data_IF_113451855480
#
_entry.id   IF_113451855480
#
_cell.length_a   1.000
_cell.length_b   1.000
_cell.length_c   1.000
_cell.angle_alpha   90.00
_cell.angle_beta   90.00
_cell.angle_gamma   90.00
#
_symmetry.space_group_name_H-M   'P 1'
#
loop_
_entity.id
_entity.type
_entity.pdbx_description
1 polymer ?
#
# COMPACT_ATOMS: atom_id res chain seq x y z
N UNK A 1 -22.02 -14.68 -41.00
CA UNK A 1 -20.84 -15.07 -40.48
C UNK A 1 -20.84 -14.53 -39.31
N UNK A 2 -20.53 -15.57 -38.27
CA UNK A 2 -20.87 -15.05 -36.69
C UNK A 2 -19.20 -14.79 -36.39
N UNK A 3 -18.60 -13.71 -36.08
CA UNK A 3 -17.34 -12.91 -35.26
C UNK A 3 -17.28 -13.53 -33.87
N UNK A 4 -16.56 -14.64 -34.17
CA UNK A 4 -15.81 -15.55 -33.18
C UNK A 4 -15.05 -14.50 -32.21
N UNK A 5 -16.00 -13.57 -31.39
CA UNK A 5 -14.74 -13.12 -30.06
C UNK A 5 -14.56 -13.82 -29.77
N UNK A 6 -12.87 -13.87 -29.96
CA UNK A 6 -11.60 -14.51 -28.41
C UNK A 6 -12.12 -14.36 -27.34
N UNK A 7 -12.15 -15.44 -26.19
CA UNK A 7 -12.11 -15.64 -24.92
C UNK A 7 -11.35 -14.55 -24.76
N UNK A 8 -11.57 -13.68 -23.50
CA UNK A 8 -10.75 -12.95 -22.72
C UNK A 8 -10.66 -13.18 -20.99
N UNK A 9 -9.65 -13.15 -20.19
CA UNK A 9 -9.43 -13.35 -19.00
C UNK A 9 -9.51 -12.12 -18.05
N UNK A 10 -10.04 -11.55 -17.55
CA UNK A 10 -9.77 -10.16 -16.67
C UNK A 10 -9.78 -10.76 -15.12
N UNK A 11 -8.37 -10.27 -14.69
CA UNK A 11 -8.05 -10.27 -12.37
C UNK A 11 -8.05 -8.84 -11.96
N UNK A 12 -8.82 -8.63 -11.34
CA UNK A 12 -9.09 -7.42 -10.41
C UNK A 12 -7.87 -7.36 -9.02
N UNK A 13 -6.66 -7.19 -9.30
CA UNK A 13 -6.13 -6.77 -7.95
C UNK A 13 -6.66 -6.04 -7.05
N UNK A 14 -7.27 -6.02 -5.79
CA UNK A 14 -7.54 -5.61 -4.60
C UNK A 14 -6.80 -5.33 -3.27
N UNK A 15 -6.20 -4.11 -3.38
CA UNK A 15 -5.08 -3.74 -2.47
C UNK A 15 -6.36 -3.49 -1.21
N UNK A 16 -5.86 -4.18 -0.37
CA UNK A 16 -6.12 -4.38 1.09
C UNK A 16 -5.25 -4.44 2.09
N UNK A 17 -4.38 -3.02 1.62
CA UNK A 17 -3.33 -2.77 3.18
C UNK A 17 -3.76 -1.54 3.56
N UNK A 18 -3.38 -1.62 4.84
CA UNK A 18 -3.75 -0.71 6.00
C UNK A 18 -4.61 1.13 5.16
N UNK A 19 -3.65 1.37 4.23
CA UNK A 19 -4.35 2.74 3.87
C UNK A 19 -5.97 2.57 3.03
N UNK A 20 -5.76 1.08 2.59
CA UNK A 20 -7.35 0.86 1.97
C UNK A 20 -8.45 0.75 2.52
N UNK A 21 -8.15 0.51 4.60
CA UNK A 21 -9.32 0.57 5.32
C UNK A 21 -10.62 1.05 4.99
N UNK A 22 -10.71 2.18 4.56
CA UNK A 22 -11.45 2.75 4.38
C UNK A 22 -12.71 3.07 3.22
N UNK A 23 -11.68 2.45 2.05
CA UNK A 23 -12.25 1.99 1.01
C UNK A 23 -12.53 1.02 0.27
N UNK A 24 -12.77 -0.13 1.08
CA UNK A 24 -13.37 -1.06 1.12
C UNK A 24 -14.90 -1.41 0.09
N UNK A 25 -15.54 -0.16 0.84
CA UNK A 25 -16.63 -0.20 0.32
C UNK A 25 -16.93 0.36 -1.36
N UNK A 26 -16.27 0.76 -1.54
CA UNK A 26 -15.94 1.63 -2.83
C UNK A 26 -14.94 0.68 -3.84
N UNK A 27 -14.27 0.11 -3.37
CA UNK A 27 -13.18 -1.07 -3.96
C UNK A 27 -14.63 -2.33 -4.87
N UNK A 28 -15.02 -2.40 -3.76
CA UNK A 28 -16.52 -3.58 -3.54
C UNK A 28 -17.60 -3.06 -4.59
N UNK A 29 -17.66 -1.62 -4.86
CA UNK A 29 -18.77 -1.47 -5.64
C UNK A 29 -18.11 -1.07 -6.92
N UNK A 30 -17.32 -0.79 -7.10
CA UNK A 30 -16.17 -0.53 -8.65
C UNK A 30 -16.33 -1.96 -9.13
N UNK A 31 -16.01 -2.94 -8.20
CA UNK A 31 -15.24 -4.19 -8.66
C UNK A 31 -16.94 -4.55 -9.18
N UNK A 32 -17.68 -4.80 -8.95
CA UNK A 32 -19.24 -5.31 -8.95
C UNK A 32 -19.94 -4.71 -10.51
N UNK A 33 -19.70 -3.40 -10.46
CA UNK A 33 -20.29 -2.82 -11.48
C UNK A 33 -19.34 -3.35 -12.57
N UNK A 34 -18.37 -3.36 -12.78
CA UNK A 34 -17.04 -3.35 -14.16
C UNK A 34 -17.51 -5.07 -14.17
N UNK A 35 -17.90 -6.15 -12.96
CA UNK A 35 -18.60 -7.56 -13.54
C UNK A 35 -19.27 -7.38 -14.26
N UNK A 36 -20.06 -6.75 -13.63
CA UNK A 36 -21.95 -7.11 -14.33
C UNK A 36 -21.86 -5.72 -15.86
N UNK A 37 -20.74 -5.44 -15.68
CA UNK A 37 -20.46 -4.90 -17.07
C UNK A 37 -19.55 -5.61 -18.06
N UNK A 38 -19.52 -6.70 -17.85
CA UNK A 38 -17.95 -7.19 -18.29
C UNK A 38 -18.68 -8.25 -19.73
N UNK A 39 -17.85 -8.41 -20.57
CA UNK A 39 -18.60 -9.33 -21.64
C UNK A 39 -18.86 -10.32 -21.14
N UNK A 40 -19.79 -11.22 -21.51
CA UNK A 40 -19.87 -12.73 -21.18
C UNK A 40 -19.11 -14.10 -21.32
N UNK A 41 -18.07 -13.25 -22.62
CA UNK A 41 -16.89 -14.55 -22.89
C UNK A 41 -15.59 -14.21 -22.10
N UNK A 42 -16.05 -12.82 -21.27
CA UNK A 42 -15.03 -12.64 -20.30
C UNK A 42 -14.44 -13.49 -18.82
N UNK A 43 -13.84 -14.51 -18.78
CA UNK A 43 -13.34 -14.96 -17.77
C UNK A 43 -13.10 -13.49 -16.38
N UNK A 44 -13.97 -13.96 -15.01
CA UNK A 44 -13.30 -12.80 -14.54
C UNK A 44 -12.56 -13.91 -13.07
N UNK A 45 -11.56 -13.18 -12.57
CA UNK A 45 -10.66 -13.49 -11.49
C UNK A 45 -10.53 -12.38 -10.45
N UNK A 46 -10.31 -12.61 -8.99
CA UNK A 46 -10.26 -11.52 -7.78
C UNK A 46 -9.59 -12.12 -6.75
N UNK A 47 -8.38 -11.41 -6.65
CA UNK A 47 -7.04 -11.39 -5.64
C UNK A 47 -7.00 -9.90 -5.00
N UNK A 48 -7.02 -10.56 -3.68
CA UNK A 48 -6.85 -9.55 -2.79
C UNK A 48 -5.09 -9.57 -2.32
N UNK A 49 -4.65 -8.37 -1.87
CA UNK A 49 -3.09 -8.33 -1.69
C UNK A 49 -3.02 -7.16 -0.50
N UNK A 50 -2.26 -7.51 -0.04
CA UNK A 50 -1.23 -6.05 1.29
C UNK A 50 -0.23 -6.67 1.40
N UNK A 51 0.98 -7.28 2.36
CA UNK A 51 1.68 -7.60 2.44
C UNK A 51 1.94 -9.18 1.37
N UNK A 52 0.52 -10.07 1.80
CA UNK A 52 0.59 -11.64 1.48
C UNK A 52 -0.83 -11.37 0.00
N UNK A 53 -0.73 -12.18 -0.43
CA UNK A 53 -1.72 -12.24 -2.18
C UNK A 53 -3.10 -13.58 -1.31
N UNK A 54 -3.94 -13.37 -1.92
CA UNK A 54 -5.13 -14.14 -1.62
C UNK A 54 -6.59 -14.18 -2.72
N UNK A 55 -6.34 -15.50 -3.13
CA UNK A 55 -7.77 -15.71 -4.03
C UNK A 55 -9.01 -15.76 -3.55
N UNK A 56 -10.05 -14.29 -4.26
CA UNK A 56 -11.63 -14.37 -3.56
C UNK A 56 -11.96 -15.01 -4.79
N UNK A 57 -11.74 -14.95 -5.87
CA UNK A 57 -12.23 -15.79 -6.82
C UNK A 57 -11.29 -16.30 -8.11
N UNK A 58 -11.54 -17.38 -7.96
CA UNK A 58 -10.77 -17.91 -9.40
C UNK A 58 -11.07 -17.59 -10.49
N UNK A 59 -10.62 -17.21 -11.73
CA UNK A 59 -11.24 -17.11 -12.70
C UNK A 59 -12.45 -18.08 -13.47
N UNK A 60 -13.74 -17.46 -13.72
CA UNK A 60 -14.72 -17.58 -14.17
C UNK A 60 -15.94 -17.03 -14.42
N UNK A 61 -16.29 -17.69 -15.92
CA UNK A 61 -18.05 -16.54 -16.10
C UNK A 61 -18.90 -16.16 -15.36
N UNK A 62 -18.90 -16.50 -14.18
CA UNK A 62 -20.06 -16.37 -13.16
C UNK A 62 -19.68 -14.67 -12.44
N UNK A 63 -20.99 -14.12 -12.85
CA UNK A 63 -21.12 -12.57 -12.45
C UNK A 63 -21.30 -12.17 -11.23
N UNK A 64 -21.11 -13.69 -10.16
CA UNK A 64 -21.57 -13.32 -8.67
C UNK A 64 -20.23 -12.51 -7.63
N UNK A 65 -20.62 -11.62 -7.46
CA UNK A 65 -19.53 -11.09 -6.93
C UNK A 65 -20.07 -9.96 -6.28
N UNK A 66 -20.29 -10.03 -4.23
CA UNK A 66 -21.31 -10.11 -3.32
C UNK A 66 -20.39 -9.51 -2.21
N UNK A 67 -19.59 -9.50 -2.15
CA UNK A 67 -18.79 -9.01 -0.94
C UNK A 67 -17.01 -9.68 -0.74
N UNK A 68 -16.21 -8.71 -0.19
CA UNK A 68 -14.92 -9.59 -0.02
C UNK A 68 -14.41 -10.31 0.98
N UNK A 69 -14.27 -11.43 1.16
CA UNK A 69 -14.17 -12.39 2.19
C UNK A 69 -12.74 -12.86 2.50
N UNK A 70 -11.69 -12.64 1.81
CA UNK A 70 -10.69 -12.71 2.20
C UNK A 70 -9.90 -11.70 2.91
N UNK A 71 -8.98 -12.02 3.49
CA UNK A 71 -8.35 -10.90 4.71
C UNK A 71 -6.72 -11.32 4.78
N UNK A 72 -5.54 -10.26 3.61
CA UNK A 72 -4.51 -10.19 3.50
C UNK A 72 -3.57 -9.51 4.67
N UNK A 73 -2.57 -10.12 5.22
CA UNK A 73 -2.16 -9.27 5.93
C UNK A 73 -1.70 -7.67 5.53
N UNK A 74 -2.58 -6.33 5.93
CA UNK A 74 -2.29 -5.62 5.54
C UNK A 74 -1.73 -4.32 5.95
N UNK A 75 -0.20 -4.85 6.71
CA UNK A 75 0.97 -4.27 7.32
C UNK A 75 1.80 -3.43 5.93
N UNK A 76 1.91 -3.54 4.91
CA UNK A 76 2.59 -3.23 3.76
C UNK A 76 1.60 -3.83 2.50
N UNK A 77 2.15 -2.64 0.95
CA UNK A 77 1.67 -3.13 -0.19
C UNK A 77 2.66 -3.44 -1.18
N UNK A 78 2.84 -4.98 -1.74
CA UNK A 78 3.72 -4.70 -2.61
C UNK A 78 2.73 -5.58 -3.67
N UNK A 79 3.08 -4.68 -4.57
CA UNK A 79 2.03 -4.95 -5.88
C UNK A 79 2.68 -6.08 -6.82
N UNK A 80 4.15 -5.43 -7.06
CA UNK A 80 4.85 -6.75 -7.38
C UNK A 80 4.79 -7.69 -7.53
N UNK A 81 4.55 -8.50 -6.50
CA UNK A 81 4.25 -9.89 -5.88
C UNK A 81 2.53 -10.27 -6.49
N UNK A 82 1.57 -9.48 -6.03
CA UNK A 82 0.34 -9.59 -6.56
C UNK A 82 -0.05 -9.33 -8.14
N UNK A 83 1.10 -8.73 -9.07
CA UNK A 83 1.31 -9.26 -10.30
C UNK A 83 1.46 -10.24 -10.63
N UNK A 84 2.50 -10.58 -10.03
CA UNK A 84 3.30 -11.76 -10.47
C UNK A 84 2.21 -13.32 -9.74
N UNK A 85 1.82 -12.87 -8.90
CA UNK A 85 0.73 -13.98 -8.67
C UNK A 85 -0.48 -13.85 -9.46
N UNK A 86 -0.96 -12.89 -9.77
CA UNK A 86 -2.23 -12.89 -10.79
C UNK A 86 -1.68 -13.46 -11.91
N UNK A 87 -0.52 -13.47 -12.37
CA UNK A 87 -0.07 -13.68 -13.97
C UNK A 87 -0.25 -15.25 -14.19
N UNK A 88 0.35 -16.01 -12.65
CA UNK A 88 0.23 -17.30 -12.69
C UNK A 88 -1.88 -17.90 -13.14
N UNK A 89 -2.34 -17.51 -12.75
CA UNK A 89 -3.77 -17.69 -12.91
C UNK A 89 -3.97 -17.64 -14.35
N UNK A 90 -3.27 -16.84 -15.63
CA UNK A 90 -3.97 -16.84 -16.73
C UNK A 90 -4.14 -18.30 -17.62
N UNK A 91 -4.84 -18.14 -18.55
CA UNK A 91 -4.28 -19.29 -19.45
C UNK A 91 -3.80 -19.12 -20.86
N UNK A 92 -2.65 -19.76 -21.59
CA UNK A 92 -2.47 -18.90 -22.55
C UNK A 92 -2.83 -18.63 -23.81
N UNK A 93 -4.23 -18.91 -23.86
CA UNK A 93 -4.84 -18.58 -25.12
C UNK A 93 -6.07 -17.61 -25.31
N UNK A 94 -6.15 -16.80 -23.92
CA UNK A 94 -6.87 -15.89 -24.02
C UNK A 94 -6.27 -14.72 -23.82
N UNK A 95 -6.88 -13.33 -24.76
CA UNK A 95 -6.75 -11.95 -23.79
C UNK A 95 -6.86 -11.41 -22.26
N UNK A 96 -5.39 -11.70 -21.98
CA UNK A 96 -5.20 -11.10 -20.69
C UNK A 96 -5.02 -9.50 -20.25
N UNK A 97 -6.17 -9.24 -19.14
CA UNK A 97 -6.39 -7.81 -18.26
C UNK A 97 -6.79 -8.08 -17.40
N UNK A 98 -5.33 -6.78 -16.46
CA UNK A 98 -4.27 -7.01 -15.67
C UNK A 98 -5.72 -5.99 -14.49
N UNK A 99 -6.20 -5.37 -13.89
CA UNK A 99 -7.04 -3.90 -13.68
C UNK A 99 -6.33 -3.69 -11.90
N UNK A 100 -5.46 -2.89 -11.88
CA UNK A 100 -5.18 -2.45 -10.09
C UNK A 100 -5.96 -1.79 -9.30
N UNK A 101 -6.40 -2.16 -8.62
CA UNK A 101 -7.10 -1.17 -7.57
C UNK A 101 -6.09 -1.00 -6.33
N UNK A 102 -6.01 0.73 -5.94
CA UNK A 102 -4.87 0.95 -5.15
C UNK A 102 -5.20 2.04 -4.93
N UNK A 103 -4.84 2.85 -3.87
CA UNK A 103 -4.24 4.34 -3.24
C UNK A 103 -2.92 4.68 -4.86
N UNK A 104 -2.01 3.68 -4.44
CA UNK A 104 -0.92 3.73 -5.35
C UNK A 104 0.18 3.98 -4.87
N UNK A 105 0.18 3.63 -3.17
CA UNK A 105 1.38 3.92 -2.11
C UNK A 105 2.19 2.73 -2.14
N UNK A 106 2.96 2.09 -3.22
CA UNK A 106 4.00 0.99 -3.05
C UNK A 106 4.66 1.29 -2.22
N UNK A 107 4.60 0.44 -1.08
CA UNK A 107 5.91 0.22 0.06
C UNK A 107 6.77 -0.60 -0.08
N UNK A 108 6.58 -1.91 -1.06
CA UNK A 108 8.07 -2.38 -1.51
C UNK A 108 7.27 -2.55 -2.80
N UNK A 109 8.66 -3.76 -3.30
CA UNK A 109 8.53 -3.80 -4.76
C UNK A 109 9.32 -2.60 -5.19
N UNK A 110 9.17 -2.95 -6.75
CA UNK A 110 9.64 -2.11 -8.39
C UNK A 110 8.21 -2.42 -9.08
N UNK A 111 7.19 -1.54 -9.37
CA UNK A 111 5.84 -2.01 -10.08
C UNK A 111 6.76 -1.32 -11.28
N UNK A 112 8.02 -0.36 -11.60
CA UNK A 112 8.47 -0.06 -13.09
C UNK A 112 8.78 -1.61 -13.74
N UNK A 113 9.52 -2.18 -12.85
CA UNK A 113 10.08 -3.54 -13.54
C UNK A 113 8.97 -4.29 -13.89
N UNK A 114 7.52 -4.07 -13.57
CA UNK A 114 6.41 -5.12 -14.03
C UNK A 114 6.06 -4.45 -15.20
N UNK A 115 6.77 -3.48 -16.03
CA UNK A 115 6.10 -2.61 -17.33
C UNK A 115 6.60 -3.46 -18.57
N UNK A 116 7.85 -3.76 -18.89
CA UNK A 116 8.23 -4.43 -19.38
C UNK A 116 7.30 -5.93 -19.76
N UNK A 117 7.38 -6.90 -18.33
CA UNK A 117 6.74 -7.69 -18.30
C UNK A 117 5.34 -8.08 -19.42
N UNK A 118 4.42 -7.16 -19.04
CA UNK A 118 2.93 -6.60 -19.28
C UNK A 118 3.05 -6.36 -20.93
N UNK A 119 4.06 -5.67 -21.63
CA UNK A 119 4.16 -5.72 -22.63
C UNK A 119 4.71 -7.13 -23.68
N UNK A 120 5.38 -7.89 -23.12
CA UNK A 120 6.61 -9.05 -23.61
C UNK A 120 5.17 -10.36 -23.41
N UNK A 121 4.18 -10.04 -22.78
CA UNK A 121 3.43 -11.31 -21.90
C UNK A 121 1.65 -10.78 -22.62
N UNK A 122 1.99 -9.53 -23.35
CA UNK A 122 0.35 -8.70 -24.33
C UNK A 122 -0.76 -8.50 -22.76
N UNK A 123 -0.64 -8.42 -22.06
CA UNK A 123 -1.31 -7.88 -20.66
C UNK A 123 -1.23 -6.78 -20.87
N UNK A 124 -2.82 -6.36 -21.25
CA UNK A 124 -3.61 -5.26 -20.71
C UNK A 124 -3.63 -4.90 -18.86
N UNK A 125 -2.83 -3.91 -19.22
CA UNK A 125 -2.53 -3.58 -17.22
C UNK A 125 -3.16 -2.44 -17.32
N UNK A 126 -4.10 -1.98 -16.26
CA UNK A 126 -5.11 -0.55 -15.79
C UNK A 126 -5.44 -0.57 -14.30
N UNK A 127 -5.11 0.78 -13.73
CA UNK A 127 -5.32 0.92 -12.74
C UNK A 127 -6.53 2.11 -12.32
N UNK A 128 -7.23 1.45 -11.86
CA UNK A 128 -8.21 2.17 -10.72
C UNK A 128 -7.44 2.77 -9.16
N UNK A 129 -7.34 3.84 -9.63
CA UNK A 129 -6.75 4.64 -8.31
C UNK A 129 -7.79 5.23 -7.23
N UNK A 130 -8.02 5.04 -6.02
CA UNK A 130 -8.63 5.10 -5.56
C UNK A 130 -8.48 6.45 -4.98
N UNK A 131 -9.08 7.54 -5.05
CA UNK A 131 -8.22 8.84 -4.80
C UNK A 131 -8.83 9.01 -2.99
N UNK A 132 -7.96 8.46 -2.39
CA UNK A 132 -7.91 8.89 -0.90
C UNK A 132 -7.72 10.07 -0.53
N UNK A 133 -9.28 10.79 0.47
CA UNK A 133 -9.05 11.58 0.69
C UNK A 133 -8.18 11.60 1.36
N UNK A 134 -6.99 13.15 1.59
CA UNK A 134 -6.02 12.62 2.27
C UNK A 134 -6.42 12.57 3.76
N UNK A 135 -5.77 11.79 4.20
CA UNK A 135 -6.15 10.83 5.39
C UNK A 135 -5.27 11.78 6.12
N UNK A 136 -5.67 12.35 7.21
CA UNK A 136 -4.66 13.45 8.48
C UNK A 136 -3.75 12.33 8.76
N UNK A 137 -2.45 12.85 8.24
CA UNK A 137 -1.32 12.13 9.11
C UNK A 137 -0.44 13.01 9.35
N UNK A 138 1.01 11.79 10.33
CA UNK A 138 1.86 12.36 10.46
C UNK A 138 2.81 11.46 10.87
N UNK A 139 4.01 11.51 10.31
CA UNK A 139 5.11 10.15 10.50
C UNK A 139 6.66 11.09 10.67
N UNK A 140 7.54 10.05 11.33
CA UNK A 140 8.73 10.49 11.35
C UNK A 140 9.79 9.56 10.13
N UNK A 141 9.88 11.13 9.64
CA UNK A 141 10.78 10.86 8.39
C UNK A 141 12.77 10.26 8.64
N UNK A 142 12.63 11.24 9.51
CA UNK A 142 13.99 10.22 9.80
C UNK A 142 14.89 10.74 11.36
N UNK A 143 15.49 10.27 12.06
CA UNK A 143 16.17 10.34 13.31
C UNK A 143 17.53 11.14 13.12
N UNK A 144 18.29 11.83 13.32
CA UNK A 144 19.75 11.92 13.50
C UNK A 144 20.11 12.07 15.04
N UNK A 145 21.16 10.95 15.03
CA UNK A 145 21.57 11.39 16.42
C UNK A 145 23.24 11.87 16.11
N UNK A 146 23.62 12.78 16.76
CA UNK A 146 25.50 13.15 16.48
C UNK A 146 25.92 12.39 17.22
N UNK A 147 26.97 11.43 16.99
CA UNK A 147 27.35 10.76 17.46
C UNK A 147 28.91 11.03 17.52
N UNK A 148 28.95 11.61 18.96
CA UNK A 148 30.20 11.45 19.74
C UNK A 148 29.76 12.45 21.33
N UNK A 149 29.29 12.07 22.43
CA UNK A 149 28.87 12.24 23.67
C UNK A 149 29.65 11.43 24.86
N UNK A 150 30.77 12.22 24.93
CA UNK A 150 31.67 11.34 26.10
C UNK A 150 30.32 11.82 27.29
N UNK A 151 30.37 10.39 28.18
CA UNK A 151 29.77 10.56 29.28
C UNK A 151 29.71 11.53 30.24
N UNK A 152 28.40 12.21 30.30
CA UNK A 152 28.56 13.55 31.02
C UNK A 152 27.99 14.44 30.15
N UNK A 153 27.76 14.44 28.60
CA UNK A 153 27.95 15.52 27.52
C UNK A 153 26.41 15.65 27.14
N UNK A 154 25.71 16.76 26.99
CA UNK A 154 24.77 16.81 26.09
C UNK A 154 24.41 16.23 24.79
N UNK A 155 23.59 15.57 24.36
CA UNK A 155 23.80 14.66 23.14
C UNK A 155 22.52 15.67 22.42
N UNK A 156 22.20 15.59 21.38
CA UNK A 156 20.78 16.41 20.53
C UNK A 156 20.80 15.25 19.61
N UNK A 157 19.27 15.18 19.60
CA UNK A 157 18.69 14.22 18.65
C UNK A 157 17.87 15.05 17.74
N UNK A 158 17.83 15.35 16.59
CA UNK A 158 17.49 16.25 15.35
C UNK A 158 16.15 14.93 14.96
N UNK A 159 15.02 15.17 15.19
CA UNK A 159 13.49 14.30 14.89
C UNK A 159 12.89 15.17 13.46
N UNK A 160 12.95 14.48 12.37
CA UNK A 160 12.23 15.46 11.31
C UNK A 160 10.93 14.43 11.49
N UNK A 161 9.58 15.45 11.15
CA UNK A 161 8.60 15.10 10.79
C UNK A 161 7.90 15.22 9.67
N UNK A 162 7.25 14.57 8.97
CA UNK A 162 6.36 14.80 7.92
C UNK A 162 5.03 15.07 8.08
N UNK A 163 4.20 16.28 7.53
CA UNK A 163 3.07 16.27 7.83
C UNK A 163 1.96 16.36 6.88
N UNK A 164 0.53 16.25 6.90
CA UNK A 164 -0.19 16.73 5.73
C UNK A 164 -1.22 17.62 6.29
N UNK A 165 -1.25 17.79 7.35
CA UNK A 165 -2.01 18.68 8.58
C UNK A 165 -1.22 19.59 9.56
N UNK A 166 -1.87 20.61 9.90
CA UNK A 166 -1.25 21.27 10.78
C UNK A 166 -1.87 20.74 12.01
N UNK A 167 -1.11 20.48 13.40
CA UNK A 167 -1.59 19.62 14.61
C UNK A 167 -0.72 19.99 16.05
N UNK A 168 -1.15 19.56 16.80
CA UNK A 168 -0.17 19.61 17.98
C UNK A 168 0.06 17.97 18.46
N UNK A 169 1.37 17.46 19.09
CA UNK A 169 1.94 16.28 19.21
C UNK A 169 2.69 16.46 20.13
N UNK A 170 2.49 15.12 20.80
CA UNK A 170 3.62 14.87 22.11
C UNK A 170 4.93 13.65 21.58
N UNK A 171 5.93 14.50 21.74
CA UNK A 171 7.08 13.76 21.53
C UNK A 171 7.90 12.93 23.05
N UNK A 172 7.95 11.98 23.02
CA UNK A 172 8.44 10.96 23.82
C UNK A 172 9.84 10.27 23.31
N UNK A 173 11.09 10.53 24.66
CA UNK A 173 11.98 10.03 24.27
C UNK A 173 12.57 9.27 25.75
N UNK A 174 13.23 7.45 24.45
CA UNK A 174 13.34 6.72 26.05
C UNK A 174 14.52 6.22 25.59
N UNK A 175 15.38 5.83 26.67
CA UNK A 175 16.44 5.29 26.85
C UNK A 175 15.88 3.73 27.32
N UNK A 176 16.24 2.60 26.52
CA UNK A 176 15.52 1.32 26.97
C UNK A 176 14.10 1.64 26.82
N UNK A 177 13.70 1.16 28.38
CA UNK A 177 12.78 1.14 28.99
C UNK A 177 12.05 2.80 29.59
N UNK A 178 12.87 3.40 30.17
CA UNK A 178 12.84 4.69 31.00
C UNK A 178 12.49 5.77 29.96
N UNK A 179 11.64 6.51 30.18
CA UNK A 179 11.24 7.74 29.54
C UNK A 179 12.31 8.77 30.16
N UNK A 180 13.18 9.63 29.13
CA UNK A 180 13.98 10.46 29.65
C UNK A 180 13.11 11.70 29.27
N UNK A 181 12.38 12.22 28.29
CA UNK A 181 12.08 13.44 27.77
C UNK A 181 10.98 13.82 27.76
N UNK A 182 9.79 14.20 27.70
CA UNK A 182 8.29 14.32 26.87
C UNK A 182 8.24 15.90 26.26
N UNK A 183 7.69 16.43 25.17
CA UNK A 183 7.86 17.44 25.02
C UNK A 183 6.19 17.49 24.06
N UNK A 184 5.70 18.49 23.97
CA UNK A 184 4.77 19.22 23.33
C UNK A 184 4.79 19.88 22.03
N UNK A 185 4.88 19.69 20.85
CA UNK A 185 4.86 20.07 19.76
C UNK A 185 3.54 20.72 18.80
N UNK A 186 4.16 22.12 18.18
CA UNK A 186 3.20 21.95 17.32
C UNK A 186 3.36 21.80 15.78
N UNK A 187 3.07 20.91 15.33
CA UNK A 187 3.35 20.36 13.77
C UNK A 187 2.94 21.00 12.92
N UNK A 188 3.40 21.74 12.15
CA UNK A 188 3.07 22.47 11.05
C UNK A 188 2.72 21.63 9.68
N UNK A 189 1.68 21.84 8.30
CA UNK A 189 1.62 20.84 7.44
C UNK A 189 2.95 21.42 6.42
N UNK A 190 3.39 20.26 6.19
CA UNK A 190 4.80 20.01 5.35
C UNK A 190 6.31 19.79 6.18
N UNK A 191 7.18 19.81 6.23
CA UNK A 191 8.50 18.86 6.55
C UNK A 191 8.99 19.76 8.11
N UNK A 192 9.27 18.80 9.12
CA UNK A 192 9.16 19.88 10.47
C UNK A 192 10.58 19.81 11.11
N UNK A 193 11.30 20.06 11.62
CA UNK A 193 12.63 19.61 12.80
C UNK A 193 12.10 19.89 13.76
N UNK A 194 12.90 19.30 14.76
CA UNK A 194 12.48 19.03 16.28
C UNK A 194 13.99 19.12 16.73
N UNK A 195 14.80 19.97 17.09
CA UNK A 195 15.45 19.17 18.12
C UNK A 195 15.97 19.19 19.53
N UNK A 196 16.18 17.86 20.27
CA UNK A 196 16.03 17.62 21.12
C UNK A 196 16.99 17.36 21.92
N UNK A 197 17.56 17.80 23.36
CA UNK A 197 18.48 18.09 23.88
C UNK A 197 18.72 17.22 25.28
N UNK A 198 19.23 15.94 25.45
CA UNK A 198 19.22 15.11 26.61
C UNK A 198 20.67 14.92 26.92
N UNK A 199 20.52 14.23 28.30
CA UNK A 199 22.08 14.61 28.95
C UNK A 199 22.11 12.82 29.18
N UNK A 200 23.73 12.48 28.35
CA UNK A 200 23.79 11.05 28.59
C UNK A 200 24.02 10.06 30.14
N UNK A 201 23.09 9.69 30.66
CA UNK A 201 23.47 9.16 32.50
C UNK A 201 23.87 8.06 32.12
N UNK A 202 24.17 7.18 31.26
CA UNK A 202 25.22 6.36 31.03
C UNK A 202 25.97 5.66 29.96
N UNK A 203 26.78 5.30 29.61
CA UNK A 203 27.71 4.76 28.98
C UNK A 203 26.82 3.42 27.88
N UNK A 204 26.22 3.35 27.17
CA UNK A 204 25.88 2.11 26.12
C UNK A 204 27.55 1.13 26.20
N UNK A 205 26.56 -0.13 26.19
CA UNK A 205 27.70 -1.31 26.55
C UNK A 205 28.94 -1.40 25.64
#
# INVERSE_FOLDING_TARGET
MSIKTKDSSTIFLLDLSHSMSNYKGEIKEFVKSAIEASPSNNKIGIVTFGENQEIEQFLTYSKSFNDIQTSPIGNTTNIEEAIKFSLSMFKDSDYKRVVLITDGKENQGDILETSTYFKDNQIDFQVYKVDSEQVEDVYIEDIDILDKVAIGEEFSVTVNIKSNIKTKSKISVYSGREKKSEKEIDIEKGDNTFLFKDIQHKGGF
#
